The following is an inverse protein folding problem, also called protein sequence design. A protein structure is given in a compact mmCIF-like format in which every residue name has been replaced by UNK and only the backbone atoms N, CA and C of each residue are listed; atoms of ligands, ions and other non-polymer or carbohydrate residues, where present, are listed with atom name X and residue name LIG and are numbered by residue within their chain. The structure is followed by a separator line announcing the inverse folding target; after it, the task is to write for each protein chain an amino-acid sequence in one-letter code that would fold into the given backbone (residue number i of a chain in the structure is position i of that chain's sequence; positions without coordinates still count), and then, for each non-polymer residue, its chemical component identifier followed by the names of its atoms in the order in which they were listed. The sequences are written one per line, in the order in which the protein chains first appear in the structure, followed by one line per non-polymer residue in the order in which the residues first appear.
data_IF_198025501104
#
_entry.id   IF_198025501104
#
_cell.length_a   1.000
_cell.length_b   1.000
_cell.length_c   1.000
_cell.angle_alpha   90.00
_cell.angle_beta   90.00
_cell.angle_gamma   90.00
#
_symmetry.space_group_name_H-M   'P 1'
#
loop_
_entity.id
_entity.type
_entity.pdbx_description
1 polymer ?
#
# COMPACT_ATOMS: atom_id res chain seq x y z
N UNK A 1 -6.70 65.50 -100.63
CA UNK A 1 -7.37 63.92 -100.24
C UNK A 1 -6.45 62.87 -101.02
N UNK A 2 -6.03 62.19 -100.00
CA UNK A 2 -5.21 60.49 -100.54
C UNK A 2 -4.73 59.84 -99.54
N UNK A 3 -6.44 58.98 -98.85
CA UNK A 3 -6.10 58.27 -97.97
C UNK A 3 -5.59 56.69 -98.74
N UNK A 4 -4.58 57.00 -98.74
CA UNK A 4 -3.63 55.48 -99.22
C UNK A 4 -3.72 54.71 -97.68
N UNK A 5 -4.90 53.88 -97.74
CA UNK A 5 -5.44 52.86 -96.63
C UNK A 5 -4.01 51.83 -96.72
N UNK A 6 -3.13 51.83 -95.65
CA UNK A 6 -2.32 50.64 -95.44
C UNK A 6 -2.78 48.99 -95.07
N UNK A 7 -3.24 48.77 -96.43
CA UNK A 7 -3.58 47.40 -96.52
C UNK A 7 -2.72 46.45 -95.36
N UNK A 8 -1.08 46.69 -95.49
CA UNK A 8 -0.22 46.02 -95.08
C UNK A 8 -0.21 46.19 -93.65
N UNK A 9 -0.52 47.25 -92.84
CA UNK A 9 -0.74 47.45 -91.70
C UNK A 9 -1.72 46.73 -90.79
N UNK A 10 -3.10 46.72 -91.69
CA UNK A 10 -3.81 45.85 -91.44
C UNK A 10 -3.91 44.48 -91.64
N UNK A 11 -3.74 43.87 -92.89
CA UNK A 11 -2.88 42.49 -93.08
C UNK A 11 -1.47 41.98 -91.88
N UNK A 12 -0.69 42.68 -91.43
CA UNK A 12 0.58 42.58 -90.73
C UNK A 12 -0.17 42.48 -89.02
N UNK A 13 -1.20 43.11 -88.64
CA UNK A 13 -1.81 42.88 -87.58
C UNK A 13 -2.78 41.74 -87.31
N UNK A 14 -3.51 41.47 -88.63
CA UNK A 14 -4.24 40.77 -88.78
C UNK A 14 -3.50 39.18 -88.48
N UNK A 15 -2.32 38.83 -89.21
CA UNK A 15 -1.25 37.88 -89.15
C UNK A 15 -0.48 37.80 -87.68
N UNK A 16 -0.46 38.96 -86.79
CA UNK A 16 0.21 38.97 -85.73
C UNK A 16 -0.79 38.16 -84.45
N UNK A 17 -2.44 38.43 -84.87
CA UNK A 17 -3.49 38.55 -83.88
C UNK A 17 -3.68 36.82 -84.31
N UNK A 18 -3.96 36.48 -85.06
CA UNK A 18 -3.89 34.81 -85.68
C UNK A 18 -2.17 33.91 -84.90
N UNK A 19 -1.25 34.52 -85.06
CA UNK A 19 -0.47 34.07 -84.46
C UNK A 19 -0.30 34.38 -82.95
N UNK A 20 -0.61 34.74 -82.08
CA UNK A 20 -1.08 35.50 -80.88
C UNK A 20 -2.46 34.31 -80.70
N UNK A 21 -3.63 34.03 -81.26
CA UNK A 21 -4.22 33.28 -80.72
C UNK A 21 -3.45 31.55 -80.55
N UNK A 22 -2.50 31.21 -81.84
CA UNK A 22 -1.91 30.26 -82.04
C UNK A 22 -0.95 29.86 -80.75
N UNK A 23 -0.53 30.69 -80.43
CA UNK A 23 0.56 30.57 -79.22
C UNK A 23 -0.15 30.70 -78.14
N UNK A 24 -1.19 31.06 -77.83
CA UNK A 24 -2.08 31.26 -76.59
C UNK A 24 -2.49 29.67 -76.52
N UNK A 25 -3.27 29.24 -77.68
CA UNK A 25 -3.41 27.97 -77.44
C UNK A 25 -2.70 26.92 -77.91
N UNK A 26 -1.28 26.53 -78.04
CA UNK A 26 -0.30 26.09 -77.75
C UNK A 26 -0.08 26.17 -76.16
N UNK A 27 0.07 27.08 -75.76
CA UNK A 27 0.39 27.52 -74.50
C UNK A 27 -0.23 27.02 -73.38
N UNK A 28 -1.54 27.29 -73.63
CA UNK A 28 -2.78 26.33 -73.13
C UNK A 28 -3.19 25.08 -72.83
N UNK A 29 -2.40 24.11 -74.10
CA UNK A 29 -2.17 22.41 -74.24
C UNK A 29 -1.10 22.54 -73.35
N UNK A 30 0.08 23.09 -73.90
CA UNK A 30 1.41 22.78 -72.95
C UNK A 30 1.23 23.06 -71.49
N UNK A 31 0.32 23.49 -71.03
CA UNK A 31 0.60 24.45 -69.36
C UNK A 31 -0.64 23.37 -69.19
N UNK A 32 -1.51 23.01 -68.90
CA UNK A 32 -2.11 21.72 -68.40
C UNK A 32 -1.67 20.49 -68.45
N UNK A 33 -0.76 20.55 -67.82
CA UNK A 33 -0.07 19.07 -67.56
C UNK A 33 -0.48 17.56 -68.08
N UNK A 34 -0.33 18.02 -69.32
CA UNK A 34 -0.61 16.88 -70.35
C UNK A 34 0.76 15.64 -70.65
N UNK A 35 1.16 15.33 -69.33
CA UNK A 35 2.08 14.08 -69.11
C UNK A 35 1.13 13.13 -69.45
N UNK A 36 1.80 12.03 -69.67
CA UNK A 36 1.27 10.64 -69.69
C UNK A 36 0.20 10.49 -68.15
N UNK A 37 -1.28 10.15 -68.03
CA UNK A 37 -2.21 9.94 -67.01
C UNK A 37 -2.42 8.44 -67.22
N UNK A 38 -2.45 8.08 -65.89
CA UNK A 38 -2.82 6.55 -65.62
C UNK A 38 -4.86 7.07 -64.87
N UNK A 39 -5.62 6.26 -65.40
CA UNK A 39 -6.93 6.26 -64.83
C UNK A 39 -7.25 5.00 -63.99
N UNK A 40 -7.85 5.78 -62.86
CA UNK A 40 -7.89 4.74 -61.57
C UNK A 40 -9.47 4.43 -61.46
N UNK A 41 -9.73 3.84 -60.81
CA UNK A 41 -11.55 3.59 -60.08
C UNK A 41 -11.32 3.51 -58.59
N UNK A 42 -11.95 4.92 -58.12
CA UNK A 42 -12.15 4.40 -56.51
C UNK A 42 -13.67 4.34 -56.09
N UNK A 43 -13.71 3.62 -55.35
CA UNK A 43 -15.00 3.07 -54.64
C UNK A 43 -14.89 3.35 -53.03
N UNK A 44 -16.08 4.28 -52.66
CA UNK A 44 -16.25 4.63 -51.33
C UNK A 44 -17.73 3.39 -50.86
N UNK A 45 -17.59 3.50 -49.70
CA UNK A 45 -18.58 2.43 -49.03
C UNK A 45 -19.71 3.59 -48.42
N UNK A 46 -19.73 5.31 -48.49
CA UNK A 46 -20.78 5.80 -48.37
C UNK A 46 -20.58 7.01 -48.83
N UNK A 47 -21.34 7.93 -48.49
CA UNK A 47 -21.28 9.15 -48.93
C UNK A 47 -20.46 9.98 -49.06
N UNK A 48 -19.75 10.49 -50.28
CA UNK A 48 -19.09 11.49 -50.62
C UNK A 48 -19.37 13.08 -50.64
N UNK A 49 -19.77 14.14 -49.24
CA UNK A 49 -20.14 15.16 -49.41
C UNK A 49 -19.46 16.40 -50.18
N UNK A 50 -20.08 16.75 -51.22
CA UNK A 50 -19.49 17.52 -52.01
C UNK A 50 -18.15 17.53 -53.25
N UNK A 51 -18.12 16.53 -52.73
CA UNK A 51 -16.94 16.00 -54.10
C UNK A 51 -17.46 15.96 -55.45
N UNK A 52 -16.79 16.75 -56.33
CA UNK A 52 -17.07 17.34 -57.96
C UNK A 52 -16.12 16.71 -58.64
N UNK A 53 -16.52 16.77 -59.78
CA UNK A 53 -15.61 16.65 -60.90
C UNK A 53 -14.66 17.97 -61.26
N UNK A 54 -13.35 17.32 -61.20
CA UNK A 54 -12.68 18.71 -61.47
C UNK A 54 -11.60 18.78 -60.14
N UNK A 55 -12.10 17.71 -59.11
CA UNK A 55 -12.01 18.06 -57.25
C UNK A 55 -10.10 17.30 -57.73
N UNK A 56 -9.31 18.11 -56.44
CA UNK A 56 -7.70 17.37 -56.36
C UNK A 56 -7.72 15.77 -56.02
N UNK A 57 -6.78 15.55 -57.04
CA UNK A 57 -6.16 13.97 -56.19
C UNK A 57 -5.13 14.80 -55.59
N UNK A 58 -4.86 14.11 -54.59
CA UNK A 58 -3.57 13.82 -53.84
C UNK A 58 -2.96 12.51 -53.39
N UNK A 59 -1.74 12.54 -53.52
CA UNK A 59 -0.42 11.48 -53.09
C UNK A 59 0.28 12.11 -51.85
N UNK A 60 -0.17 11.81 -50.43
CA UNK A 60 0.77 12.23 -49.31
C UNK A 60 0.83 13.42 -49.43
N UNK A 61 -0.21 14.00 -49.25
CA UNK A 61 -0.49 15.80 -49.52
C UNK A 61 -0.03 16.48 -50.40
N UNK A 62 0.73 15.68 -51.99
CA UNK A 62 1.16 16.27 -52.94
C UNK A 62 -0.02 16.08 -54.25
N UNK A 63 -0.18 17.13 -55.16
CA UNK A 63 -1.47 17.21 -55.66
C UNK A 63 -1.08 16.48 -57.41
N UNK A 64 -1.40 15.46 -57.58
CA UNK A 64 -1.06 14.47 -58.75
C UNK A 64 -2.22 14.17 -59.70
N UNK A 65 -3.31 14.81 -59.49
CA UNK A 65 -4.31 14.42 -60.16
C UNK A 65 -5.49 15.18 -59.75
N UNK A 66 -7.00 14.52 -60.35
CA UNK A 66 -8.45 15.21 -60.41
C UNK A 66 -9.32 14.10 -61.00
N UNK A 67 -10.35 14.30 -60.18
CA UNK A 67 -11.38 13.67 -60.24
C UNK A 67 -12.31 14.04 -61.92
N UNK A 68 -12.20 12.29 -62.87
CA UNK A 68 -12.57 12.85 -64.21
C UNK A 68 -13.98 12.50 -64.32
N UNK A 69 -14.73 12.01 -63.43
CA UNK A 69 -16.12 11.30 -63.56
C UNK A 69 -16.63 10.62 -62.09
N UNK A 70 -17.27 11.22 -61.45
CA UNK A 70 -18.50 10.42 -60.36
C UNK A 70 -20.11 9.61 -60.43
N UNK A 71 -20.41 8.82 -60.16
CA UNK A 71 -21.15 8.05 -60.00
C UNK A 71 -21.65 7.37 -59.07
N UNK A 72 -23.25 6.87 -59.45
CA UNK A 72 -23.36 5.50 -58.06
C UNK A 72 -23.43 4.52 -58.80
N UNK A 73 -22.69 3.57 -57.96
CA UNK A 73 -22.35 2.21 -58.31
C UNK A 73 -23.53 1.46 -58.46
N UNK A 74 -23.57 0.42 -59.00
CA UNK A 74 -24.90 -0.24 -60.31
C UNK A 74 -25.21 -1.31 -59.29
N UNK A 75 -24.33 -1.57 -58.44
CA UNK A 75 -24.78 -3.20 -57.51
C UNK A 75 -25.10 -2.56 -56.47
N UNK A 76 -24.94 -1.03 -55.44
CA UNK A 76 -25.51 -1.01 -54.52
C UNK A 76 -25.64 0.85 -54.37
N UNK A 77 -26.51 1.53 -54.33
CA UNK A 77 -26.67 3.03 -54.45
C UNK A 77 -26.13 4.13 -53.24
N UNK A 78 -25.74 2.87 -52.30
CA UNK A 78 -24.85 3.58 -50.86
C UNK A 78 -23.53 3.88 -51.61
N UNK A 79 -22.75 3.11 -52.63
CA UNK A 79 -21.58 3.34 -53.17
C UNK A 79 -21.22 4.13 -54.11
N UNK A 80 -20.32 4.83 -54.20
CA UNK A 80 -19.76 5.83 -55.01
C UNK A 80 -18.64 5.65 -55.43
N UNK A 81 -19.08 5.31 -57.10
CA UNK A 81 -17.75 5.09 -58.11
C UNK A 81 -17.20 6.61 -58.49
N UNK A 82 -15.88 6.87 -58.17
CA UNK A 82 -14.92 8.13 -58.57
C UNK A 82 -13.84 7.87 -59.77
N UNK A 83 -14.09 8.29 -60.91
CA UNK A 83 -12.81 7.94 -61.87
C UNK A 83 -11.91 8.83 -61.39
N UNK A 84 -10.63 8.79 -61.34
CA UNK A 84 -9.50 9.87 -60.94
C UNK A 84 -8.88 9.58 -62.13
N UNK A 85 -8.05 10.71 -63.11
CA UNK A 85 -6.75 10.69 -63.63
C UNK A 85 -5.39 11.19 -62.75
N UNK A 86 -4.44 10.43 -62.88
CA UNK A 86 -3.40 10.81 -62.10
C UNK A 86 -2.21 10.36 -63.02
N UNK A 87 -1.14 11.69 -63.03
CA UNK A 87 -0.02 11.15 -63.45
C UNK A 87 1.08 10.12 -63.47
N UNK A 88 0.89 9.24 -64.44
CA UNK A 88 2.05 8.04 -64.40
C UNK A 88 3.00 8.07 -63.55
N UNK A 89 3.85 9.02 -63.58
CA UNK A 89 4.73 9.13 -62.45
C UNK A 89 4.24 8.87 -61.11
N UNK A 90 3.28 8.91 -60.83
CA UNK A 90 2.65 8.54 -59.46
C UNK A 90 2.66 7.30 -59.04
N UNK A 91 3.45 6.88 -57.56
CA UNK A 91 3.93 5.60 -57.24
C UNK A 91 2.52 4.77 -57.05
N UNK A 92 0.85 4.73 -57.63
CA UNK A 92 -0.10 4.08 -56.44
C UNK A 92 -0.36 2.61 -56.91
N UNK A 93 -0.03 2.01 -56.35
CA UNK A 93 -0.33 0.47 -55.83
C UNK A 93 -1.10 0.29 -55.17
N UNK A 94 -1.52 -1.24 -55.28
CA UNK A 94 -2.92 -1.83 -54.71
C UNK A 94 -2.90 -1.44 -53.26
N UNK A 95 -1.93 -1.54 -52.43
CA UNK A 95 -1.87 -1.62 -51.15
C UNK A 95 -2.51 0.55 -50.71
N UNK A 96 -2.39 1.59 -51.96
CA UNK A 96 -2.37 2.63 -51.59
C UNK A 96 -4.09 2.66 -51.26
N UNK A 97 -4.12 3.89 -49.82
CA UNK A 97 -5.31 3.88 -49.35
C UNK A 97 -5.84 4.89 -49.33
N UNK A 98 -7.54 4.50 -49.95
CA UNK A 98 -8.21 6.19 -49.82
C UNK A 98 -8.68 6.75 -49.46
N UNK A 99 -8.32 7.99 -49.12
CA UNK A 99 -9.51 9.02 -48.00
C UNK A 99 -9.99 10.00 -49.15
N UNK A 100 -11.15 10.80 -48.25
CA UNK A 100 -11.59 12.18 -48.28
C UNK A 100 -11.08 13.02 -47.80
N UNK A 101 -10.24 14.14 -48.01
CA UNK A 101 -9.90 14.94 -47.27
C UNK A 101 -10.39 16.24 -47.40
N UNK A 102 -10.45 17.44 -46.82
CA UNK A 102 -11.49 18.52 -46.75
C UNK A 102 -10.51 19.62 -46.67
N UNK A 103 -9.73 20.47 -47.39
CA UNK A 103 -8.95 21.47 -47.52
C UNK A 103 -9.10 22.65 -47.92
N UNK A 104 -8.60 23.69 -46.65
CA UNK A 104 -8.72 25.13 -46.55
C UNK A 104 -9.89 25.35 -45.98
N UNK A 105 -10.38 26.58 -45.49
CA UNK A 105 -10.98 27.10 -44.27
C UNK A 105 -12.66 26.92 -45.14
N UNK A 106 -12.75 26.71 -45.98
CA UNK A 106 -14.18 26.57 -46.72
C UNK A 106 -14.76 24.51 -47.00
N UNK A 107 -13.57 24.19 -46.27
CA UNK A 107 -13.42 22.65 -46.24
C UNK A 107 -14.31 21.72 -47.79
N UNK A 108 -13.17 22.63 -48.62
CA UNK A 108 -13.26 21.79 -50.05
C UNK A 108 -12.54 20.15 -50.34
N UNK A 109 -13.75 19.22 -50.92
CA UNK A 109 -13.22 17.80 -50.70
C UNK A 109 -11.94 17.41 -51.85
N UNK A 110 -10.84 16.95 -50.96
CA UNK A 110 -10.30 15.98 -52.33
C UNK A 110 -10.05 14.94 -51.55
N UNK A 111 -9.79 14.35 -52.92
CA UNK A 111 -9.35 12.38 -52.59
C UNK A 111 -8.17 12.71 -52.39
N UNK A 112 -7.56 11.90 -51.37
CA UNK A 112 -5.85 11.73 -50.66
C UNK A 112 -6.15 10.31 -51.19
N UNK A 113 -4.92 9.72 -52.16
CA UNK A 113 -4.15 8.66 -51.61
C UNK A 113 -3.24 8.51 -50.62
N UNK A 114 -3.14 7.31 -49.81
CA UNK A 114 -1.58 7.66 -49.02
C UNK A 114 -0.97 6.35 -49.21
N UNK A 115 0.34 6.46 -49.86
CA UNK A 115 1.16 5.14 -50.54
C UNK A 115 1.37 4.36 -49.04
N UNK A 116 1.52 3.03 -49.53
CA UNK A 116 1.44 1.72 -49.03
C UNK A 116 3.17 1.48 -48.83
N UNK A 117 3.65 0.51 -48.23
CA UNK A 117 5.14 -0.09 -47.71
C UNK A 117 5.51 -1.12 -48.84
N UNK A 118 4.48 -1.82 -49.60
CA UNK A 118 5.23 -2.40 -50.62
C UNK A 118 5.87 -1.62 -52.10
N UNK A 119 7.02 -2.22 -52.15
CA UNK A 119 8.25 -1.71 -53.40
C UNK A 119 8.06 -1.94 -54.81
N UNK A 120 7.62 -3.12 -55.03
CA UNK A 120 7.13 -3.86 -56.17
C UNK A 120 6.21 -3.21 -57.67
N UNK A 121 6.21 -3.58 -58.56
CA UNK A 121 5.60 -2.87 -59.78
C UNK A 121 4.17 -3.34 -60.25
N UNK A 122 3.71 -1.77 -60.73
CA UNK A 122 1.76 -2.26 -60.46
C UNK A 122 1.36 -3.19 -61.77
N UNK A 123 0.57 -3.64 -61.45
CA UNK A 123 -0.01 -4.75 -62.46
C UNK A 123 -1.47 -3.82 -62.81
N UNK A 124 -2.42 -4.91 -63.72
CA UNK A 124 -3.14 -4.23 -64.66
C UNK A 124 -4.08 -2.99 -63.36
N UNK A 125 -4.74 -1.84 -64.09
CA UNK A 125 -5.86 -1.08 -63.07
C UNK A 125 -6.63 -1.45 -62.16
N UNK A 126 -5.53 -1.05 -61.02
CA UNK A 126 -6.71 -1.84 -59.79
C UNK A 126 -7.49 -0.95 -59.25
N UNK A 127 -9.15 -1.42 -58.75
CA UNK A 127 -9.97 -0.81 -57.82
C UNK A 127 -9.43 -0.54 -56.94
N UNK A 128 -9.40 0.95 -56.31
CA UNK A 128 -8.59 1.42 -55.23
C UNK A 128 -10.15 1.16 -54.40
N UNK A 129 -9.94 0.65 -52.70
CA UNK A 129 -11.32 0.72 -52.10
C UNK A 129 -11.17 1.56 -50.64
N UNK A 130 -11.92 2.72 -50.81
CA UNK A 130 -11.64 3.52 -49.05
C UNK A 130 -12.17 2.86 -47.71
N UNK A 131 -11.54 3.15 -47.32
CA UNK A 131 -11.66 2.58 -45.51
C UNK A 131 -13.08 3.01 -45.08
N UNK A 132 -13.69 2.47 -44.19
CA UNK A 132 -14.66 2.49 -43.94
C UNK A 132 -14.41 3.82 -42.55
N UNK A 133 -15.27 4.73 -43.19
CA UNK A 133 -15.41 6.37 -42.28
C UNK A 133 -14.44 7.08 -43.17
N UNK A 134 -13.98 6.80 -44.28
CA UNK A 134 -12.95 8.10 -45.61
C UNK A 134 -13.59 8.61 -45.90
N UNK A 135 -15.32 8.72 -46.20
CA UNK A 135 -16.00 9.72 -46.80
C UNK A 135 -16.49 10.94 -46.08
N UNK A 136 -16.35 10.46 -44.29
CA UNK A 136 -17.26 11.02 -43.49
C UNK A 136 -16.00 12.38 -42.76
N UNK A 137 -16.73 13.75 -42.96
CA UNK A 137 -16.28 15.15 -41.54
C UNK A 137 -16.51 14.56 -40.15
N UNK A 138 -15.22 15.42 -39.87
CA UNK A 138 -14.68 15.65 -38.86
C UNK A 138 -16.44 16.04 -37.50
N UNK A 139 -16.82 16.94 -38.34
CA UNK A 139 -17.74 17.28 -37.29
C UNK A 139 -19.15 16.01 -37.50
N UNK A 140 -19.51 15.30 -38.53
CA UNK A 140 -20.04 14.05 -38.38
C UNK A 140 -20.04 13.13 -37.97
N UNK A 141 -18.36 12.83 -37.59
CA UNK A 141 -17.91 11.82 -36.49
C UNK A 141 -18.16 12.23 -35.13
N UNK A 142 -18.11 13.56 -34.92
CA UNK A 142 -18.05 14.13 -33.25
C UNK A 142 -19.87 13.84 -32.94
N UNK A 143 -20.67 14.38 -33.77
CA UNK A 143 -21.90 13.93 -33.62
C UNK A 143 -22.35 12.47 -33.07
N UNK A 144 -21.67 11.63 -33.74
CA UNK A 144 -21.94 10.52 -33.57
C UNK A 144 -21.42 9.76 -31.95
N UNK A 145 -20.26 10.29 -32.29
CA UNK A 145 -19.31 10.14 -30.96
C UNK A 145 -20.47 10.57 -29.74
N UNK A 146 -21.16 11.85 -29.58
CA UNK A 146 -21.96 12.54 -28.55
C UNK A 146 -23.58 11.47 -28.76
N UNK A 147 -24.06 11.10 -29.32
CA UNK A 147 -24.94 9.95 -29.38
C UNK A 147 -25.03 8.60 -28.96
N UNK A 148 -23.13 8.01 -29.12
CA UNK A 148 -22.76 6.99 -28.41
C UNK A 148 -22.61 7.29 -26.80
N UNK A 149 -22.31 8.42 -26.78
CA UNK A 149 -21.81 8.61 -25.27
C UNK A 149 -23.00 8.73 -24.21
N UNK A 150 -24.19 9.86 -24.74
CA UNK A 150 -25.81 9.45 -24.27
C UNK A 150 -26.74 8.12 -23.82
N UNK A 151 -26.40 7.09 -24.95
CA UNK A 151 -26.78 6.13 -25.36
C UNK A 151 -26.36 5.23 -24.24
N UNK A 152 -24.82 4.69 -24.22
CA UNK A 152 -23.70 4.53 -23.14
C UNK A 152 -24.13 4.76 -21.64
N UNK A 153 -24.48 6.02 -21.35
CA UNK A 153 -24.60 6.88 -20.38
C UNK A 153 -26.23 6.29 -19.89
N UNK A 154 -27.17 6.49 -20.79
CA UNK A 154 -28.58 5.65 -20.27
C UNK A 154 -28.44 4.45 -19.61
N UNK A 155 -27.95 3.90 -20.95
CA UNK A 155 -28.02 2.19 -20.74
C UNK A 155 -27.20 1.51 -19.55
N UNK A 156 -26.06 2.66 -18.95
CA UNK A 156 -24.96 1.76 -17.66
C UNK A 156 -25.81 2.70 -16.37
N UNK A 157 -27.25 3.44 -16.53
CA UNK A 157 -27.18 4.26 -15.32
C UNK A 157 -27.68 3.34 -13.91
N UNK A 158 -28.20 1.73 -14.50
CA UNK A 158 -28.65 1.23 -13.12
C UNK A 158 -27.69 0.84 -12.17
N UNK A 159 -26.41 -0.01 -13.59
CA UNK A 159 -25.07 -0.80 -12.67
C UNK A 159 -24.17 0.44 -11.78
N UNK A 160 -24.05 1.53 -12.14
CA UNK A 160 -23.57 2.73 -11.24
C UNK A 160 -24.32 3.24 -10.37
N UNK A 161 -25.59 3.30 -10.22
CA UNK A 161 -26.32 3.67 -8.85
C UNK A 161 -26.63 2.65 -8.07
N UNK A 162 -25.94 0.91 -8.55
CA UNK A 162 -26.02 -0.08 -7.65
C UNK A 162 -24.34 0.26 -6.99
N UNK A 163 -23.44 0.21 -7.84
CA UNK A 163 -22.06 0.58 -7.56
C UNK A 163 -21.95 1.77 -6.22
N UNK A 164 -22.83 3.04 -6.20
CA UNK A 164 -22.76 3.80 -5.40
C UNK A 164 -23.21 3.66 -4.27
N UNK A 165 -24.31 2.78 -4.43
CA UNK A 165 -25.08 2.25 -2.97
C UNK A 165 -24.18 1.22 -2.55
N UNK A 166 -23.50 0.11 -2.90
CA UNK A 166 -22.55 -0.60 -2.88
C UNK A 166 -21.54 -0.02 -2.05
N UNK A 167 -20.81 1.12 -2.51
CA UNK A 167 -20.01 1.79 -1.66
C UNK A 167 -20.29 2.74 -0.68
N UNK A 168 -21.47 3.16 -0.75
CA UNK A 168 -21.75 3.70 0.96
C UNK A 168 -22.24 2.67 1.69
N UNK A 169 -22.80 1.54 1.41
CA UNK A 169 -23.14 0.52 2.44
C UNK A 169 -21.74 0.12 2.90
N UNK A 170 -20.57 -0.24 1.81
CA UNK A 170 -19.29 -0.33 2.27
C UNK A 170 -18.85 0.72 3.58
N UNK A 171 -18.88 1.89 3.02
CA UNK A 171 -18.09 2.50 4.18
C UNK A 171 -19.12 3.03 5.29
N UNK A 172 -20.24 3.02 5.09
CA UNK A 172 -20.77 2.73 6.63
C UNK A 172 -20.57 1.73 7.16
N UNK A 173 -20.20 0.86 6.75
CA UNK A 173 -19.40 -0.31 7.40
C UNK A 173 -18.47 -0.47 7.83
N UNK A 174 -17.50 0.25 7.36
CA UNK A 174 -15.88 0.80 7.34
C UNK A 174 -16.09 1.77 8.63
N UNK A 175 -16.80 2.69 8.66
CA UNK A 175 -17.31 3.82 9.32
C UNK A 175 -17.67 3.55 10.89
N UNK A 176 -18.76 2.00 11.22
CA UNK A 176 -19.03 1.65 11.77
C UNK A 176 -17.99 0.99 12.86
N UNK A 177 -16.71 0.30 11.90
CA UNK A 177 -15.85 -0.45 12.51
C UNK A 177 -14.38 -0.21 12.50
N UNK A 178 -14.43 1.54 12.21
CA UNK A 178 -13.23 2.65 12.63
C UNK A 178 -12.68 1.68 14.28
N UNK A 179 -13.51 1.54 15.14
CA UNK A 179 -12.97 1.53 16.31
C UNK A 179 -12.22 -0.23 16.95
N UNK A 180 -12.46 -1.08 15.37
CA UNK A 180 -11.84 -2.16 15.35
C UNK A 180 -10.50 -2.27 14.56
N UNK A 181 -10.61 -1.04 13.49
CA UNK A 181 -9.29 -0.78 12.78
C UNK A 181 -8.00 -0.10 13.72
N UNK A 182 -8.75 0.62 14.71
CA UNK A 182 -7.41 1.56 15.37
C UNK A 182 -6.95 0.01 16.52
N UNK A 183 -7.41 -0.83 17.11
CA UNK A 183 -7.30 -2.50 17.79
C UNK A 183 -6.45 -3.27 17.30
N UNK A 184 -6.55 -3.22 15.69
CA UNK A 184 -5.60 -3.82 14.66
C UNK A 184 -4.04 -3.01 14.61
N UNK A 185 -4.47 -1.95 14.06
CA UNK A 185 -3.26 -0.81 13.96
C UNK A 185 -2.57 -0.50 15.33
N UNK A 186 -3.39 -0.90 16.42
CA UNK A 186 -2.11 -0.69 17.60
C UNK A 186 -1.64 -1.81 18.30
N UNK A 187 -2.41 -3.56 17.47
CA UNK A 187 -1.47 -4.32 17.85
C UNK A 187 -0.80 -4.77 17.10
N UNK A 188 -0.56 -4.55 15.48
CA UNK A 188 0.53 -4.08 14.75
C UNK A 188 1.76 -3.77 15.01
N UNK A 189 1.33 -2.34 15.13
CA UNK A 189 2.17 -1.46 16.23
C UNK A 189 3.46 -2.01 16.85
N UNK A 190 2.08 -2.76 18.31
CA UNK A 190 3.06 -3.72 19.59
C UNK A 190 3.60 -5.00 19.04
N UNK A 191 3.31 -5.41 17.65
CA UNK A 191 4.18 -6.53 17.24
C UNK A 191 5.51 -6.46 16.30
N UNK A 192 5.76 -4.81 15.95
CA UNK A 192 6.46 -4.70 14.95
C UNK A 192 7.35 -3.84 15.59
N UNK A 193 7.09 -3.51 16.71
CA UNK A 193 8.32 -2.98 18.07
C UNK A 193 8.03 -0.87 17.31
N UNK A 194 7.01 -0.62 16.83
CA UNK A 194 6.60 0.65 16.73
C UNK A 194 6.04 1.27 17.75
N UNK A 195 5.28 0.55 18.64
CA UNK A 195 5.40 1.53 19.84
C UNK A 195 6.45 2.09 21.00
N UNK A 196 6.56 3.30 21.40
CA UNK A 196 7.24 3.64 22.83
C UNK A 196 7.62 2.34 23.67
N UNK A 197 8.96 1.69 23.98
CA UNK A 197 9.19 0.84 24.51
C UNK A 197 8.05 1.15 25.84
N UNK A 198 7.47 0.06 25.95
CA UNK A 198 6.69 0.17 27.04
C UNK A 198 7.67 0.14 28.14
N UNK A 199 8.09 1.07 29.19
CA UNK A 199 8.52 1.06 30.30
C UNK A 199 8.09 0.14 31.18
N UNK A 200 8.82 -1.19 31.85
CA UNK A 200 8.58 -1.72 32.52
C UNK A 200 9.22 -1.51 33.88
N UNK A 201 8.05 -1.02 35.16
CA UNK A 201 8.16 -0.54 36.38
C UNK A 201 8.79 -1.89 37.04
N UNK A 202 9.76 -1.46 37.76
CA UNK A 202 10.10 -2.69 38.59
C UNK A 202 10.18 -2.46 40.08
N UNK A 203 9.68 -2.68 40.57
CA UNK A 203 9.39 -2.35 42.13
C UNK A 203 10.70 -3.77 42.82
N UNK A 204 11.45 -3.61 44.38
CA UNK A 204 11.43 -4.14 45.20
C UNK A 204 11.17 -4.24 45.98
N UNK A 205 11.54 -5.58 47.21
CA UNK A 205 11.10 -6.00 48.56
C UNK A 205 11.78 -4.99 49.66
N UNK A 206 11.84 -4.74 50.71
CA UNK A 206 12.16 -3.62 51.15
C UNK A 206 12.60 -5.62 52.38
N UNK A 207 14.47 -5.43 52.67
CA UNK A 207 14.38 -6.35 54.15
C UNK A 207 14.12 -5.04 55.02
N UNK A 208 13.70 -5.68 56.59
CA UNK A 208 13.51 -4.46 58.08
C UNK A 208 14.47 -4.12 58.27
N UNK A 209 15.11 -2.60 58.49
CA UNK A 209 16.29 -2.40 59.21
C UNK A 209 16.13 -2.58 60.47
N UNK A 210 15.23 -2.78 61.11
CA UNK A 210 15.18 -2.95 62.80
C UNK A 210 14.65 -4.17 62.98
N UNK A 211 15.05 -5.58 63.73
CA UNK A 211 14.88 -6.56 63.57
C UNK A 211 15.00 -6.85 65.33
N UNK A 212 14.79 -5.65 65.72
CA UNK A 212 14.81 -5.72 67.42
C UNK A 212 16.20 -5.96 67.92
N UNK A 213 16.69 -5.78 69.40
CA UNK A 213 17.60 -5.79 70.09
C UNK A 213 18.43 -6.92 69.56
N UNK A 214 19.80 -6.86 69.14
CA UNK A 214 20.72 -8.53 68.92
C UNK A 214 20.63 -9.09 70.08
N UNK A 215 20.45 -10.26 69.84
CA UNK A 215 20.35 -11.51 70.80
C UNK A 215 21.45 -11.77 70.87
N UNK A 216 21.28 -13.43 70.95
CA UNK A 216 22.50 -14.23 70.54
C UNK A 216 22.93 -14.32 69.09
N UNK A 217 23.88 -14.28 69.13
CA UNK A 217 24.77 -14.13 67.67
C UNK A 217 24.27 -15.65 67.20
N UNK A 218 24.34 -16.01 65.81
CA UNK A 218 24.41 -17.20 64.64
C UNK A 218 25.69 -18.18 65.35
N UNK A 219 25.74 -19.46 65.71
CA UNK A 219 26.80 -19.99 65.40
C UNK A 219 27.01 -20.81 64.60
N UNK A 220 28.27 -21.32 64.29
CA UNK A 220 28.73 -21.61 62.50
C UNK A 220 27.90 -20.89 61.44
N UNK A 221 28.70 -21.66 60.72
CA UNK A 221 28.94 -21.09 59.09
C UNK A 221 27.41 -21.40 58.71
N UNK A 222 26.49 -20.94 58.42
CA UNK A 222 25.32 -20.69 58.34
C UNK A 222 25.27 -20.03 56.17
N UNK A 223 25.07 -20.90 55.88
CA UNK A 223 24.38 -21.04 54.14
C UNK A 223 23.02 -20.56 53.87
N UNK A 224 22.33 -19.67 52.68
CA UNK A 224 21.23 -19.52 51.85
C UNK A 224 21.22 -19.51 50.69
N UNK A 225 21.01 -21.06 50.36
CA UNK A 225 20.57 -21.38 48.76
C UNK A 225 19.43 -20.48 48.37
N UNK A 226 19.30 -20.47 46.81
CA UNK A 226 18.04 -19.60 46.47
C UNK A 226 17.10 -21.29 46.88
N UNK A 227 15.73 -20.14 47.20
CA UNK A 227 14.62 -20.60 47.46
C UNK A 227 14.25 -21.48 46.42
N UNK A 228 13.52 -22.71 46.96
CA UNK A 228 12.91 -23.16 45.97
C UNK A 228 11.28 -23.15 45.79
N UNK A 229 10.89 -23.63 44.45
CA UNK A 229 9.17 -22.80 44.43
C UNK A 229 8.74 -23.50 43.43
N UNK A 230 7.21 -23.44 43.32
CA UNK A 230 6.91 -23.94 42.06
C UNK A 230 7.06 -23.20 40.82
N UNK A 231 7.28 -23.73 39.64
CA UNK A 231 7.39 -22.63 38.22
C UNK A 231 6.82 -21.32 37.97
N UNK A 232 5.04 -21.71 38.68
CA UNK A 232 4.81 -20.25 38.58
C UNK A 232 5.25 -19.13 39.35
N UNK A 233 5.70 -19.70 40.56
CA UNK A 233 6.45 -18.67 41.01
C UNK A 233 7.69 -18.37 40.75
N UNK A 234 8.43 -18.58 40.06
CA UNK A 234 9.84 -18.69 39.78
C UNK A 234 9.72 -17.67 38.25
N UNK A 235 8.75 -16.31 39.04
CA UNK A 235 8.80 -15.18 37.84
C UNK A 235 8.91 -14.14 38.62
N UNK A 236 8.86 -12.60 37.47
CA UNK A 236 9.49 -11.23 38.24
C UNK A 236 7.67 -10.90 38.26
N UNK A 237 6.69 -11.13 37.74
CA UNK A 237 5.57 -10.80 37.42
C UNK A 237 4.66 -10.62 39.52
N UNK A 238 3.85 -10.06 39.48
CA UNK A 238 3.29 -9.79 40.47
C UNK A 238 1.63 -10.84 40.18
N UNK A 239 2.04 -11.70 40.88
CA UNK A 239 0.70 -12.92 40.95
C UNK A 239 -0.29 -12.68 42.05
N UNK A 240 -1.46 -13.30 41.32
CA UNK A 240 -2.99 -13.23 41.74
C UNK A 240 -3.94 -14.18 42.06
N UNK A 241 -4.66 -13.85 43.45
CA UNK A 241 -5.39 -15.05 43.69
C UNK A 241 -7.07 -14.28 43.66
N UNK A 242 -7.82 -14.62 43.08
CA UNK A 242 -7.76 -15.73 41.85
C UNK A 242 -7.00 -15.75 40.95
N UNK A 243 -6.36 -16.07 39.88
CA UNK A 243 -5.43 -16.06 38.52
C UNK A 243 -6.45 -15.32 37.63
N UNK A 244 -6.15 -14.11 38.02
CA UNK A 244 -6.77 -12.77 36.87
C UNK A 244 -5.76 -12.29 36.33
N UNK A 245 -5.39 -11.12 35.39
CA UNK A 245 -4.79 -10.16 34.87
C UNK A 245 -5.60 -8.84 35.31
N UNK A 246 -5.09 -7.85 35.87
CA UNK A 246 -4.91 -6.54 36.36
C UNK A 246 -4.08 -5.79 35.53
N UNK A 247 -5.00 -4.57 34.47
CA UNK A 247 -4.20 -3.75 33.41
C UNK A 247 -3.35 -2.85 34.46
N UNK A 248 -3.57 -2.58 35.85
CA UNK A 248 -2.61 -1.58 36.42
C UNK A 248 -1.17 -2.52 36.47
N UNK A 249 -1.19 -3.89 36.63
CA UNK A 249 0.22 -4.79 36.75
C UNK A 249 0.67 -5.26 35.69
N UNK A 250 0.36 -4.83 34.36
CA UNK A 250 0.38 -5.76 33.30
C UNK A 250 2.24 -5.43 33.12
N UNK A 251 2.34 -3.83 33.18
CA UNK A 251 3.63 -3.63 33.04
C UNK A 251 4.36 -3.74 34.31
N UNK A 252 4.32 -4.17 35.28
CA UNK A 252 5.13 -4.10 36.64
C UNK A 252 5.49 -5.41 36.62
N UNK A 253 7.20 -5.75 37.74
CA UNK A 253 8.09 -6.28 38.33
C UNK A 253 8.47 -6.18 39.07
N UNK A 254 8.73 -7.36 39.42
CA UNK A 254 9.55 -7.65 40.87
C UNK A 254 11.33 -7.13 40.08
N UNK A 255 11.91 -6.75 41.19
CA UNK A 255 13.75 -6.66 40.59
C UNK A 255 14.46 -8.11 40.13
N UNK A 256 13.74 -9.13 40.98
CA UNK A 256 14.39 -10.30 40.46
C UNK A 256 12.91 -11.26 40.38
N UNK A 257 13.11 -12.24 39.99
CA UNK A 257 12.43 -13.68 40.57
C UNK A 257 12.13 -13.68 41.76
N UNK A 258 10.72 -14.17 42.51
CA UNK A 258 10.67 -14.36 43.57
C UNK A 258 11.41 -14.93 44.35
N UNK A 259 12.04 -15.86 43.76
CA UNK A 259 12.96 -16.79 44.68
C UNK A 259 14.30 -16.32 44.71
N UNK A 260 14.85 -15.71 43.83
CA UNK A 260 16.25 -15.01 44.32
C UNK A 260 15.75 -13.51 45.02
N UNK A 261 14.92 -12.98 44.72
CA UNK A 261 14.75 -11.88 45.47
C UNK A 261 14.58 -11.83 46.92
N UNK A 262 13.73 -12.78 47.44
CA UNK A 262 13.74 -13.23 48.91
C UNK A 262 14.53 -13.96 48.88
N UNK A 263 15.74 -14.78 48.74
CA UNK A 263 17.38 -15.01 48.75
C UNK A 263 18.01 -13.80 49.62
N UNK A 264 18.10 -12.65 48.38
CA UNK A 264 18.90 -11.31 48.56
C UNK A 264 18.34 -10.32 50.07
N UNK A 265 16.98 -10.64 50.13
CA UNK A 265 16.41 -9.52 51.34
C UNK A 265 16.19 -10.19 52.36
N UNK A 266 16.31 -11.72 52.45
CA UNK A 266 16.78 -12.43 53.57
C UNK A 266 18.01 -12.44 53.81
N UNK A 267 18.65 -12.44 53.32
CA UNK A 267 20.61 -12.54 53.37
C UNK A 267 20.40 -10.47 54.06
N UNK A 268 20.46 -10.04 53.66
CA UNK A 268 20.16 -8.23 54.02
C UNK A 268 19.68 -8.41 55.05
N UNK A 269 18.56 -8.99 55.59
CA UNK A 269 17.77 -8.71 56.94
C UNK A 269 18.75 -9.53 57.54
N UNK A 270 19.30 -10.75 57.76
CA UNK A 270 20.37 -11.55 58.58
C UNK A 270 21.47 -10.28 58.51
N UNK A 271 22.26 -9.65 57.83
CA UNK A 271 23.66 -8.36 57.83
C UNK A 271 22.40 -7.56 58.45
N UNK A 272 21.20 -7.02 58.79
CA UNK A 272 20.53 -6.30 59.34
C UNK A 272 20.79 -6.40 61.10
N UNK A 273 20.65 -7.78 61.30
CA UNK A 273 20.55 -8.72 62.39
C UNK A 273 22.10 -8.46 63.38
N UNK A 274 23.12 -9.12 62.32
CA UNK A 274 24.29 -8.83 62.92
C UNK A 274 25.26 -9.22 61.95
N UNK A 275 26.25 -8.42 61.06
CA UNK A 275 26.98 -8.38 59.95
C UNK A 275 27.60 -9.23 59.54
N UNK A 276 28.35 -9.37 61.29
CA UNK A 276 29.56 -10.75 60.95
C UNK A 276 29.18 -11.86 60.94
N UNK A 277 28.35 -12.10 61.59
CA UNK A 277 27.88 -14.09 61.45
C UNK A 277 26.76 -13.52 60.34
N UNK A 278 26.36 -13.09 58.98
CA UNK A 278 25.46 -12.76 58.35
C UNK A 278 25.51 -14.72 56.98
N UNK A 279 24.34 -14.88 56.93
CA UNK A 279 24.54 -16.41 56.08
C UNK A 279 25.03 -15.50 55.06
N UNK A 280 26.20 -16.51 54.09
CA UNK A 280 26.08 -16.00 52.52
C UNK A 280 26.02 -17.16 51.75
N UNK A 281 25.77 -16.79 50.38
CA UNK A 281 25.51 -18.18 49.38
C UNK A 281 26.07 -19.00 49.35
N UNK A 282 25.64 -19.71 49.09
CA UNK A 282 26.30 -21.05 48.59
C UNK A 282 27.49 -20.63 47.96
N UNK A 283 27.46 -20.19 46.72
CA UNK A 283 28.36 -19.74 45.91
C UNK A 283 29.82 -19.22 46.39
N UNK A 284 29.67 -18.54 47.58
CA UNK A 284 30.51 -17.52 48.39
C UNK A 284 31.48 -18.58 49.41
N UNK A 285 30.68 -19.56 49.36
CA UNK A 285 31.09 -20.17 50.97
C UNK A 285 32.19 -21.64 50.24
N UNK A 286 32.77 -22.47 50.37
CA UNK A 286 33.68 -23.61 50.30
C UNK A 286 32.41 -25.01 51.18
N UNK A 287 32.35 -24.73 52.70
CA UNK A 287 32.31 -25.48 53.75
C UNK A 287 30.83 -24.67 54.47
N UNK A 288 30.09 -25.18 54.53
CA UNK A 288 28.83 -24.69 55.45
C UNK A 288 28.67 -25.66 56.52
N UNK A 289 28.58 -25.17 57.79
CA UNK A 289 28.17 -25.91 58.93
C UNK A 289 26.26 -26.55 58.91
N UNK A 290 25.70 -25.42 58.31
CA UNK A 290 24.37 -25.59 58.24
C UNK A 290 23.87 -24.87 57.14
N UNK A 291 22.70 -25.04 56.57
CA UNK A 291 22.11 -24.27 55.79
C UNK A 291 20.59 -24.07 55.99
N UNK A 292 19.63 -23.28 55.99
CA UNK A 292 18.80 -22.57 55.78
C UNK A 292 17.94 -22.57 54.44
N UNK A 293 17.43 -23.90 54.26
CA UNK A 293 16.56 -24.38 52.89
C UNK A 293 15.05 -23.52 53.16
N UNK A 294 14.92 -22.69 52.22
CA UNK A 294 13.39 -22.23 52.10
C UNK A 294 12.45 -22.76 50.76
N UNK A 295 11.42 -22.91 50.83
CA UNK A 295 10.66 -23.27 50.09
C UNK A 295 9.25 -21.99 49.82
N UNK A 296 9.18 -21.52 48.89
CA UNK A 296 8.06 -20.36 48.41
C UNK A 296 7.01 -21.30 48.24
N UNK A 297 5.57 -21.29 49.25
CA UNK A 297 4.57 -21.89 49.12
C UNK A 297 3.47 -20.84 48.67
N UNK A 298 3.52 -19.31 48.94
CA UNK A 298 2.70 -18.61 48.59
C UNK A 298 3.61 -17.08 48.55
N UNK A 299 3.07 -16.32 47.41
CA UNK A 299 3.72 -14.74 46.98
C UNK A 299 2.93 -14.58 45.92
N UNK A 300 1.36 -13.32 46.89
CA UNK A 300 0.51 -13.29 46.06
C UNK A 300 -0.07 -12.33 46.32
N UNK A 301 -0.81 -11.41 45.16
CA UNK A 301 -1.99 -11.17 45.95
C UNK A 301 -3.62 -11.50 45.89
N UNK A 302 -4.26 -11.65 47.28
CA UNK A 302 -5.42 -12.37 47.36
C UNK A 302 -6.63 -11.28 47.17
N UNK A 303 -7.56 -11.41 46.26
CA UNK A 303 -8.29 -10.28 46.16
C UNK A 303 -9.93 -10.48 46.83
N UNK A 304 -10.54 -11.69 46.95
CA UNK A 304 -11.75 -12.20 47.02
C UNK A 304 -12.24 -11.44 48.15
N UNK A 305 -11.30 -11.44 49.37
CA UNK A 305 -12.17 -10.93 50.64
C UNK A 305 -11.41 -9.13 50.68
N UNK A 306 -10.76 -8.75 50.21
CA UNK A 306 -10.45 -7.41 49.83
C UNK A 306 -8.95 -7.62 49.69
N UNK A 307 -8.28 -6.79 48.91
CA UNK A 307 -6.77 -6.51 48.64
C UNK A 307 -5.61 -7.10 49.62
N UNK A 308 -4.80 -8.03 49.87
CA UNK A 308 -3.83 -8.33 50.73
C UNK A 308 -2.80 -9.33 50.07
N UNK A 309 -1.73 -8.38 50.48
CA UNK A 309 -0.41 -9.02 50.03
C UNK A 309 -0.12 -10.79 50.80
N UNK A 310 0.04 -11.59 50.47
CA UNK A 310 0.35 -12.66 51.36
C UNK A 310 1.79 -13.58 50.79
N UNK A 311 2.24 -14.34 51.66
CA UNK A 311 3.65 -14.63 51.69
C UNK A 311 3.42 -15.86 52.51
N UNK A 312 3.61 -17.13 52.15
CA UNK A 312 4.07 -18.47 52.82
C UNK A 312 5.43 -19.40 52.48
N UNK A 313 6.30 -19.11 53.26
CA UNK A 313 7.55 -19.79 53.18
C UNK A 313 7.45 -21.33 54.46
N UNK A 314 8.09 -22.17 53.65
CA UNK A 314 8.68 -23.41 54.39
C UNK A 314 10.39 -23.14 54.93
N UNK A 315 10.54 -22.58 55.82
CA UNK A 315 11.82 -23.15 56.30
C UNK A 315 12.52 -24.17 56.91
N UNK A 316 13.54 -24.92 56.26
CA UNK A 316 14.16 -25.95 57.35
C UNK A 316 15.90 -25.72 57.49
N UNK A 317 16.04 -25.80 58.88
CA UNK A 317 18.14 -25.92 59.13
C UNK A 317 18.31 -27.73 58.66
N UNK A 318 19.07 -27.36 58.21
CA UNK A 318 20.12 -28.55 57.83
C UNK A 318 21.43 -28.62 58.24
N UNK A 319 21.69 -29.59 58.99
CA UNK A 319 23.52 -30.01 58.94
C UNK A 319 23.98 -30.14 57.50
N UNK A 320 25.78 -30.49 58.38
CA UNK A 320 26.11 -30.69 56.47
C UNK A 320 26.16 -31.75 55.98
N UNK A 321 25.52 -33.03 57.13
CA UNK A 321 25.39 -33.98 56.32
C UNK A 321 24.02 -33.99 55.65
N UNK A 322 23.28 -32.83 56.10
CA UNK A 322 21.76 -32.81 55.17
C UNK A 322 20.45 -33.04 56.24
N UNK A 323 20.90 -33.45 57.64
CA UNK A 323 20.02 -33.93 59.08
C UNK A 323 19.17 -32.80 59.05
N UNK A 324 17.86 -32.83 58.91
CA UNK A 324 17.12 -31.60 59.40
C UNK A 324 16.80 -31.47 61.22
N UNK A 325 17.64 -30.05 60.99
CA UNK A 325 17.46 -29.51 62.67
C UNK A 325 16.21 -29.21 63.12
N UNK A 326 15.92 -28.27 62.51
CA UNK A 326 14.63 -27.87 62.92
C UNK A 326 13.89 -27.10 61.60
N UNK A 327 12.64 -27.24 61.58
CA UNK A 327 11.67 -27.03 60.41
C UNK A 327 10.16 -26.12 60.57
N UNK A 328 9.80 -25.08 60.07
CA UNK A 328 8.59 -24.13 60.58
C UNK A 328 8.31 -23.65 59.29
N UNK A 329 6.82 -23.60 59.21
CA UNK A 329 6.11 -22.74 58.10
C UNK A 329 6.00 -21.29 58.61
N UNK A 330 6.27 -20.52 58.05
CA UNK A 330 5.94 -18.83 58.14
C UNK A 330 5.26 -18.38 57.42
N UNK A 331 4.15 -17.78 57.70
CA UNK A 331 2.60 -17.07 56.93
C UNK A 331 1.89 -16.22 57.25
N UNK A 332 2.41 -15.27 56.28
CA UNK A 332 1.89 -13.46 56.62
C UNK A 332 0.67 -12.95 55.30
N UNK A 333 0.21 -12.26 55.92
CA UNK A 333 -1.39 -11.34 54.96
C UNK A 333 -1.41 -10.45 55.90
N UNK A 334 -0.56 -9.22 54.70
CA UNK A 334 -0.77 -7.69 54.82
C UNK A 334 -2.24 -7.06 54.38
N UNK A 335 -3.13 -7.04 54.89
CA UNK A 335 -4.22 -6.22 53.69
C UNK A 335 -3.69 -4.50 53.68
N UNK A 336 -4.40 -4.13 52.58
CA UNK A 336 -4.15 -3.06 51.91
C UNK A 336 -5.27 -2.21 50.95
N UNK A 337 -5.07 -0.83 51.24
CA UNK A 337 -6.81 -0.12 50.88
C UNK A 337 -6.61 -0.19 49.23
N UNK A 338 -6.15 0.20 48.02
CA UNK A 338 -5.94 0.19 47.03
C UNK A 338 -5.42 -0.78 46.19
N UNK A 339 -5.77 -1.45 45.18
CA UNK A 339 -5.34 -2.45 44.25
C UNK A 339 -4.58 -1.60 43.34
N UNK A 340 -3.29 -1.08 43.56
CA UNK A 340 -2.26 -0.51 42.82
C UNK A 340 -0.75 -1.55 43.36
N UNK A 341 0.12 -1.05 42.60
CA UNK A 341 1.99 -1.49 42.49
C UNK A 341 1.63 -0.70 44.16
N UNK A 342 2.31 0.37 44.10
CA UNK A 342 2.61 1.05 45.24
C UNK A 342 2.01 0.96 46.35
N UNK A 343 0.97 0.33 46.85
CA UNK A 343 0.43 -0.26 48.23
C UNK A 343 0.38 -1.89 48.34
N UNK A 344 0.48 -2.50 46.65
CA UNK A 344 0.75 -3.68 47.02
C UNK A 344 2.04 -4.13 47.41
N UNK A 345 3.22 -3.37 46.96
CA UNK A 345 4.10 -3.58 47.34
C UNK A 345 5.20 -3.04 48.22
N UNK A 346 4.40 -2.02 48.74
CA UNK A 346 4.22 -1.87 50.62
C UNK A 346 3.75 -3.03 51.63
N UNK A 347 2.73 -3.61 50.89
CA UNK A 347 1.87 -4.41 51.53
C UNK A 347 3.08 -5.95 51.95
N UNK A 348 3.58 -6.34 50.85
CA UNK A 348 4.25 -7.32 50.81
C UNK A 348 5.92 -7.04 51.34
N UNK A 349 6.25 -5.94 51.19
CA UNK A 349 7.75 -5.07 52.18
C UNK A 349 6.99 -6.11 53.79
N UNK A 350 5.59 -5.42 53.64
CA UNK A 350 5.63 -5.25 55.51
C UNK A 350 5.23 -6.53 56.06
N UNK A 351 4.62 -7.70 55.08
CA UNK A 351 4.62 -9.03 55.33
C UNK A 351 5.79 -9.75 55.32
N UNK A 352 6.67 -9.33 54.28
CA UNK A 352 7.87 -9.85 54.16
C UNK A 352 8.87 -9.35 55.42
N UNK A 353 9.08 -8.53 56.00
CA UNK A 353 9.26 -7.49 57.33
C UNK A 353 8.92 -8.43 58.41
N UNK A 354 7.90 -8.67 58.47
CA UNK A 354 7.51 -9.55 59.90
C UNK A 354 7.67 -11.31 59.60
N UNK A 355 7.68 -11.87 58.22
CA UNK A 355 8.83 -13.02 58.07
C UNK A 355 9.91 -13.18 58.59
N UNK A 356 10.92 -12.16 57.54
CA UNK A 356 11.97 -12.10 57.79
C UNK A 356 12.43 -12.27 59.49
N UNK A 357 11.88 -11.02 60.05
CA UNK A 357 11.83 -11.00 61.54
C UNK A 357 12.11 -12.54 62.20
N UNK A 358 11.12 -13.09 61.90
CA UNK A 358 10.51 -14.09 62.50
C UNK A 358 11.31 -15.36 61.89
N UNK A 359 11.88 -15.32 61.00
CA UNK A 359 13.17 -16.97 60.63
C UNK A 359 14.27 -16.47 61.21
N UNK A 360 15.01 -14.69 61.16
CA UNK A 360 16.12 -14.94 62.05
C UNK A 360 16.00 -14.93 63.30
N UNK A 361 14.86 -14.96 64.10
CA UNK A 361 14.48 -14.88 65.29
C UNK A 361 14.83 -16.23 65.51
N UNK A 362 14.03 -17.21 64.84
CA UNK A 362 13.76 -18.96 64.96
C UNK A 362 15.19 -19.26 64.50
N UNK A 363 16.01 -18.97 63.72
CA UNK A 363 17.16 -19.54 62.91
C UNK A 363 17.97 -19.31 64.07
N UNK A 364 18.35 -18.25 64.88
CA UNK A 364 19.09 -17.88 66.17
C UNK A 364 18.50 -18.73 66.93
N UNK A 365 17.77 -19.47 67.86
CA UNK A 365 17.46 -20.35 68.75
C UNK A 365 17.69 -20.87 68.12
N UNK A 366 17.59 -22.05 67.27
CA UNK A 366 17.64 -23.39 66.31
C UNK A 366 19.11 -23.90 66.75
N UNK A 367 19.82 -22.98 66.10
CA UNK A 367 21.40 -22.65 65.98
C UNK A 367 22.32 -22.74 67.21
#
# INVERSE_FOLDING_TARGET
METRAPFVVVGAFVLATIFAVFGFVYWLHNTGGLGPRATYHVQFDGSVPGLLIGAGVLFNGIRVGEVTDLGLAPDNPRRVNATISVASTTPVRSDTKVGLEFQGLTGVPVIALEGGTLLANSGPVPTLIAEAGAGQSMTQAARDALRKVDSVLTENSEPLKKTIANMQTFTDGLARNTGKLDGIIAGLEKLTGGGTPVQKITYDLRAPQNLGPAGKTLKGQLAIPEPTAVAMLETQRVLFSPAKEYPGFADVLWADSIPKLLQARLIESFENYDIAHAPLRTSDIGQTDFQLLIDVRRFRVAVDAGPAAEIGLSARIVDKNGKVIASRLFEESQKFDKLEPPAAVAAFSDAFGRIAKDIVTWTVRAL
#
